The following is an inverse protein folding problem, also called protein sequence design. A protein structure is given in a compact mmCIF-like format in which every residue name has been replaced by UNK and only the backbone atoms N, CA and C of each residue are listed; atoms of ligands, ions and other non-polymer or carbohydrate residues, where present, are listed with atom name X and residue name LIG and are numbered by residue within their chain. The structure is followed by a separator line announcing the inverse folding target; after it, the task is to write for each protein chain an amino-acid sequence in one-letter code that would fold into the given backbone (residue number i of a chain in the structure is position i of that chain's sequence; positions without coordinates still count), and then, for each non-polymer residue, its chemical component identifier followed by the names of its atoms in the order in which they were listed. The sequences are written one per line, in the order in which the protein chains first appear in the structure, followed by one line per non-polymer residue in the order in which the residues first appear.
data_IF_995320395369
#
_entry.id   IF_995320395369
#
_cell.length_a   1.000
_cell.length_b   1.000
_cell.length_c   1.000
_cell.angle_alpha   90.00
_cell.angle_beta   90.00
_cell.angle_gamma   90.00
#
_symmetry.space_group_name_H-M   'P 1'
#
loop_
_entity.id
_entity.type
_entity.pdbx_description
1 polymer ?
#
# COMPACT_ATOMS: atom_id res chain seq x y z
N UNK A 1 14.89 15.92 -7.56
CA UNK A 1 13.79 14.52 -7.38
C UNK A 1 12.29 15.19 -6.65
N UNK A 2 11.51 15.39 -7.58
CA UNK A 2 10.24 15.66 -6.91
C UNK A 2 9.37 15.04 -5.68
N UNK A 3 8.45 15.68 -5.11
CA UNK A 3 8.03 14.81 -4.00
C UNK A 3 7.33 13.35 -3.93
N UNK A 4 7.00 13.25 -5.55
CA UNK A 4 6.82 11.91 -6.13
C UNK A 4 7.60 11.01 -5.92
N UNK A 5 8.74 11.55 -6.70
CA UNK A 5 9.94 10.80 -7.01
C UNK A 5 10.81 10.08 -5.86
N UNK A 6 10.48 11.21 -4.96
CA UNK A 6 11.34 10.54 -3.82
C UNK A 6 10.01 9.50 -2.29
N UNK A 7 9.22 9.64 -2.94
CA UNK A 7 8.14 8.95 -2.36
C UNK A 7 8.13 7.13 -3.16
N UNK A 8 7.97 6.83 -4.35
CA UNK A 8 8.36 5.96 -5.20
C UNK A 8 9.27 5.26 -4.51
N UNK A 9 11.12 6.07 -4.23
CA UNK A 9 11.69 5.36 -3.88
C UNK A 9 12.14 5.25 -2.45
N UNK A 10 10.74 5.62 -1.66
CA UNK A 10 10.69 5.18 -0.16
C UNK A 10 9.76 3.74 -0.54
N UNK A 11 9.09 3.50 -1.65
CA UNK A 11 8.14 2.86 -1.43
C UNK A 11 9.05 1.61 -2.08
N UNK A 12 9.55 1.94 -3.00
CA UNK A 12 10.81 0.36 -3.65
C UNK A 12 11.65 0.10 -2.67
N UNK A 13 12.44 0.85 -1.45
CA UNK A 13 13.22 0.56 -0.12
C UNK A 13 12.73 -0.28 0.78
N UNK A 14 11.33 0.81 1.16
CA UNK A 14 10.98 -0.34 2.10
C UNK A 14 9.69 -1.34 1.78
N UNK A 15 8.97 -1.40 0.26
CA UNK A 15 8.08 -2.46 -0.14
C UNK A 15 7.35 -2.77 0.55
N UNK A 16 6.90 -2.67 1.85
CA UNK A 16 5.61 -3.21 2.34
C UNK A 16 4.49 -1.81 3.00
N UNK A 17 3.69 -2.16 2.12
CA UNK A 17 2.39 -0.90 2.66
C UNK A 17 1.94 -1.67 3.45
N UNK A 18 1.51 -1.74 5.05
CA UNK A 18 0.28 -2.33 5.80
C UNK A 18 -1.12 -1.24 5.63
N UNK A 19 -2.02 -1.98 5.34
CA UNK A 19 -3.18 -1.34 4.67
C UNK A 19 -4.19 -1.45 6.05
N UNK A 20 -4.68 -0.37 6.61
CA UNK A 20 -5.40 -0.52 7.66
C UNK A 20 -6.99 -0.14 7.10
N UNK A 21 -8.06 -1.15 7.00
CA UNK A 21 -9.48 -1.58 6.67
C UNK A 21 -10.59 -1.46 7.51
N UNK A 22 -11.24 -0.67 7.56
CA UNK A 22 -12.87 -0.67 8.76
C UNK A 22 -11.95 -0.51 10.32
N UNK A 23 -10.89 0.17 10.67
CA UNK A 23 -10.75 0.20 11.98
C UNK A 23 -10.69 1.79 12.56
N UNK A 24 -11.37 1.52 13.70
CA UNK A 24 -11.78 2.76 14.24
C UNK A 24 -10.20 3.93 14.17
N UNK A 25 -11.04 5.30 13.91
CA UNK A 25 -9.90 6.16 14.14
C UNK A 25 -9.05 6.16 14.89
N UNK A 26 -9.85 6.05 16.26
CA UNK A 26 -8.95 5.97 17.72
C UNK A 26 -7.61 5.08 17.59
N UNK A 27 -7.75 3.86 17.09
CA UNK A 27 -6.46 3.17 16.89
C UNK A 27 -5.83 3.17 15.97
N UNK A 28 -5.79 4.11 14.98
CA UNK A 28 -5.04 4.26 14.07
C UNK A 28 -3.81 5.07 14.24
N UNK A 29 -3.51 5.59 15.08
CA UNK A 29 -2.07 6.40 15.84
C UNK A 29 -1.16 4.79 16.88
N UNK A 30 -1.91 4.05 17.47
CA UNK A 30 -1.45 3.36 18.19
C UNK A 30 -0.77 2.24 17.32
N UNK A 31 -1.93 2.01 16.41
CA UNK A 31 -1.33 0.73 15.10
C UNK A 31 -0.24 1.33 14.38
N UNK A 32 0.04 2.53 14.22
CA UNK A 32 1.08 3.00 13.28
C UNK A 32 2.17 2.87 14.50
N UNK A 33 2.11 3.32 15.32
CA UNK A 33 3.50 3.11 16.43
C UNK A 33 4.15 1.31 16.13
N UNK A 34 2.75 0.31 16.60
CA UNK A 34 3.23 -0.65 16.42
C UNK A 34 4.22 -1.53 15.70
N UNK A 35 3.44 -1.17 14.06
CA UNK A 35 4.33 -1.38 12.37
C UNK A 35 5.44 -0.51 12.41
N UNK A 36 5.40 0.81 13.11
CA UNK A 36 6.89 1.20 13.12
C UNK A 36 8.15 1.13 13.76
N UNK A 37 7.85 0.31 14.56
CA UNK A 37 8.34 -0.73 15.63
C UNK A 37 8.48 -1.63 15.13
N UNK A 38 7.60 -2.49 14.37
CA UNK A 38 7.77 -3.62 13.84
C UNK A 38 8.62 -3.06 12.27
N UNK A 39 9.32 -2.25 12.13
CA UNK A 39 10.12 -2.14 10.75
C UNK A 39 9.40 -1.73 9.32
N UNK A 40 7.68 -1.51 9.49
CA UNK A 40 7.23 -1.08 8.20
C UNK A 40 7.12 0.54 8.41
N UNK A 41 7.47 1.35 7.20
CA UNK A 41 7.37 2.63 6.60
C UNK A 41 6.19 2.97 6.06
N UNK A 42 5.35 2.57 5.50
CA UNK A 42 4.45 2.31 4.43
C UNK A 42 3.19 2.51 5.26
N UNK A 43 2.14 3.11 5.60
CA UNK A 43 0.93 3.28 6.21
C UNK A 43 -0.38 3.35 4.80
N UNK A 44 -1.11 2.73 4.37
CA UNK A 44 -2.41 3.33 3.62
C UNK A 44 -3.68 2.82 4.42
N UNK A 45 -4.22 4.10 4.49
CA UNK A 45 -5.69 4.21 5.32
C UNK A 45 -6.97 3.53 4.18
N UNK A 46 -7.40 2.88 4.63
CA UNK A 46 -8.99 3.20 2.95
C UNK A 46 -9.44 4.05 3.56
N UNK A 47 -10.35 4.35 2.37
CA UNK A 47 -11.46 5.37 2.36
C UNK A 47 -13.08 5.06 2.72
N UNK A 48 -13.15 3.75 2.68
CA UNK A 48 -14.07 3.21 3.05
C UNK A 48 -14.13 2.65 4.58
N UNK A 49 -13.53 3.21 5.45
CA UNK A 49 -12.81 3.65 7.08
C UNK A 49 -13.88 4.47 7.11
N UNK A 50 -14.49 4.17 8.50
CA UNK A 50 -15.09 5.37 9.37
C UNK A 50 -13.76 6.85 9.48
N UNK A 51 -14.39 7.74 9.20
CA UNK A 51 -13.27 8.91 9.75
C UNK A 51 -12.00 9.03 8.96
N UNK A 52 -11.84 8.20 7.55
CA UNK A 52 -10.69 8.28 6.99
C UNK A 52 -9.70 9.09 6.66
N UNK A 53 -10.32 10.22 6.54
CA UNK A 53 -9.80 11.63 6.07
C UNK A 53 -8.64 12.27 7.19
N UNK A 54 -9.20 12.05 8.45
CA UNK A 54 -9.24 12.79 9.63
C UNK A 54 -8.43 11.69 10.16
N UNK A 55 -8.25 10.74 10.16
CA UNK A 55 -7.30 9.92 10.32
C UNK A 55 -5.91 9.90 9.80
N UNK A 56 -6.13 9.95 8.19
CA UNK A 56 -4.77 10.16 7.67
C UNK A 56 -4.30 11.27 7.71
N UNK A 57 -5.12 12.53 7.78
CA UNK A 57 -4.73 14.02 8.94
C UNK A 57 -3.88 13.85 9.94
N UNK A 58 -4.25 12.84 10.89
CA UNK A 58 -3.81 12.65 12.25
C UNK A 58 -2.28 11.75 12.45
N UNK A 59 -2.55 10.69 11.56
CA UNK A 59 -1.37 9.79 11.11
C UNK A 59 -0.14 10.98 10.07
N UNK A 60 -0.39 11.65 9.42
CA UNK A 60 0.37 12.59 8.79
C UNK A 60 0.98 13.56 9.60
N UNK A 61 -0.17 14.23 10.95
CA UNK A 61 0.63 15.04 11.83
C UNK A 61 1.53 14.17 12.87
N UNK A 62 1.66 12.93 13.23
CA UNK A 62 1.87 12.34 13.91
C UNK A 62 3.41 11.56 13.75
N UNK A 63 3.40 11.08 12.53
CA UNK A 63 4.11 10.02 12.00
C UNK A 63 4.61 10.32 10.64
N UNK A 64 4.23 11.50 10.07
CA UNK A 64 4.80 11.61 8.58
C UNK A 64 6.01 11.92 8.19
N UNK A 65 7.26 12.57 9.20
CA UNK A 65 8.19 12.70 9.39
C UNK A 65 9.20 11.14 9.37
N UNK A 66 8.47 10.05 9.65
CA UNK A 66 8.97 9.08 9.97
C UNK A 66 8.07 7.88 9.02
N UNK A 67 7.10 7.78 8.72
CA UNK A 67 6.51 7.02 7.85
C UNK A 67 5.80 7.24 6.37
N UNK A 68 5.56 6.97 5.58
CA UNK A 68 4.97 7.66 4.45
C UNK A 68 3.61 6.97 4.51
N UNK A 69 2.33 8.03 4.69
CA UNK A 69 0.99 7.74 4.52
C UNK A 69 0.39 7.78 3.97
N UNK A 70 -0.55 7.01 2.71
CA UNK A 70 -1.21 7.28 1.83
C UNK A 70 -2.86 6.76 2.11
N UNK A 71 -3.61 6.96 0.72
CA UNK A 71 -4.94 6.74 0.54
C UNK A 71 -5.17 5.40 0.10
N UNK A 72 -6.38 4.52 0.87
CA UNK A 72 -6.53 3.58 -0.16
C UNK A 72 -8.51 3.12 -0.72
N UNK A 73 -8.58 2.65 -1.18
CA UNK A 73 -9.81 2.01 -1.91
C UNK A 73 -10.80 3.83 -2.03
N UNK A 74 -9.75 4.47 -3.09
CA UNK A 74 -9.74 5.76 -3.67
C UNK A 74 -10.62 5.24 -5.27
N UNK A 75 -12.04 5.66 -5.34
CA UNK A 75 -12.52 5.30 -6.41
C UNK A 75 -12.66 6.19 -7.32
N UNK A 76 -13.06 7.43 -7.07
CA UNK A 76 -13.14 8.75 -7.61
C UNK A 76 -12.05 9.67 -7.22
N UNK A 77 -11.80 10.81 -8.56
CA UNK A 77 -10.85 11.95 -8.32
C UNK A 77 -11.02 12.97 -7.44
N UNK A 78 -12.42 13.21 -7.14
CA UNK A 78 -12.78 13.84 -5.31
C UNK A 78 -12.20 13.04 -4.68
N UNK A 79 -12.10 12.45 -4.23
CA UNK A 79 -11.73 11.50 -3.52
C UNK A 79 -9.84 11.33 -3.39
N UNK A 80 -9.71 11.39 -4.27
CA UNK A 80 -8.18 11.58 -4.44
C UNK A 80 -7.55 12.90 -4.48
N UNK A 81 -8.60 13.73 -4.82
CA UNK A 81 -8.15 15.29 -3.75
C UNK A 81 -8.07 15.77 -2.28
N UNK A 82 -9.59 15.19 -2.01
CA UNK A 82 -9.56 14.90 -0.55
C UNK A 82 -8.29 14.48 0.28
N UNK A 83 -7.94 13.31 -0.07
CA UNK A 83 -6.74 12.37 0.59
C UNK A 83 -5.57 13.08 0.67
N UNK A 84 -5.45 13.72 -1.06
CA UNK A 84 -3.98 14.29 -0.79
C UNK A 84 -3.92 15.69 0.03
N UNK A 85 -5.36 16.44 0.05
CA UNK A 85 -5.29 17.53 0.86
C UNK A 85 -4.98 17.44 2.00
N UNK A 86 -5.61 16.01 3.14
CA UNK A 86 -5.52 15.41 4.30
C UNK A 86 -3.73 15.11 4.31
N UNK A 87 -3.22 15.32 3.40
CA UNK A 87 -1.54 14.94 3.62
C UNK A 87 -0.67 13.45 3.03
N UNK A 88 -1.92 12.37 2.33
CA UNK A 88 -2.10 11.50 1.30
C UNK A 88 -0.61 11.56 0.45
N UNK A 89 0.54 11.21 1.00
CA UNK A 89 1.64 11.04 -0.43
C UNK A 89 1.35 9.61 -1.59
N UNK A 90 0.74 9.19 -1.17
CA UNK A 90 0.31 7.82 -2.14
C UNK A 90 -1.17 7.36 -2.58
N UNK A 91 -1.70 7.39 -3.95
CA UNK A 91 -3.37 7.05 -3.37
C UNK A 91 -3.31 5.40 -4.39
N UNK A 92 -3.74 4.62 -3.74
CA UNK A 92 -4.01 2.90 -4.27
C UNK A 92 -5.59 3.37 -4.32
N UNK A 93 -5.74 2.27 -5.18
CA UNK A 93 -7.54 2.26 -6.37
C UNK A 93 -7.51 0.46 -6.17
N UNK A 94 -9.00 0.15 -6.17
CA UNK A 94 -8.83 -1.56 -6.27
C UNK A 94 -9.01 -1.48 -7.37
N UNK A 95 -9.29 -0.81 -8.75
CA UNK A 95 -9.32 -1.11 -9.97
C UNK A 95 -9.03 0.38 -11.09
N UNK A 96 -8.88 0.28 -12.18
CA UNK A 96 -8.15 1.12 -13.15
C UNK A 96 -9.12 2.04 -12.87
N UNK A 97 -8.89 3.28 -12.66
CA UNK A 97 -9.80 4.69 -13.34
C UNK A 97 -8.81 5.45 -13.39
N UNK A 98 -8.97 6.15 -14.62
CA UNK A 98 -8.15 6.88 -15.54
C UNK A 98 -8.44 8.84 -14.82
N UNK A 99 -9.39 8.62 -14.04
CA UNK A 99 -9.65 9.76 -13.70
C UNK A 99 -8.62 10.07 -12.08
N UNK A 100 -9.06 9.20 -11.36
CA UNK A 100 -8.29 9.09 -10.14
C UNK A 100 -6.22 9.00 -10.43
N UNK A 101 -6.18 8.39 -11.65
CA UNK A 101 -4.71 8.04 -11.99
C UNK A 101 -4.19 9.79 -12.17
N UNK A 102 -4.82 10.37 -13.18
CA UNK A 102 -4.85 11.65 -13.27
C UNK A 102 -4.68 12.63 -12.59
N UNK A 103 -5.43 12.36 -12.09
CA UNK A 103 -5.68 13.36 -10.63
C UNK A 103 -4.84 13.32 -9.61
N UNK A 104 -4.37 12.09 -9.16
CA UNK A 104 -3.33 11.98 -8.58
C UNK A 104 -1.90 12.60 -8.84
N UNK A 105 -1.70 12.27 -10.01
CA UNK A 105 -0.17 12.52 -10.78
C UNK A 105 -0.50 14.30 -10.71
N UNK A 106 -1.70 15.17 -11.06
CA UNK A 106 -1.49 16.42 -10.92
C UNK A 106 -1.53 16.99 -10.00
N UNK A 107 -1.90 16.34 -8.94
CA UNK A 107 -1.91 17.08 -7.35
C UNK A 107 -0.05 16.52 -7.09
N UNK A 108 0.73 16.18 -7.64
CA UNK A 108 2.01 15.73 -7.27
C UNK A 108 2.20 14.31 -6.56
N UNK A 109 0.35 13.77 -6.52
CA UNK A 109 1.41 12.10 -5.42
C UNK A 109 2.08 11.33 -6.43
N UNK A 110 1.70 10.06 -5.59
CA UNK A 110 2.37 8.43 -6.69
C UNK A 110 1.17 7.61 -6.56
N UNK A 111 0.45 7.49 -7.97
CA UNK A 111 -0.26 6.88 -8.34
C UNK A 111 0.09 5.29 -8.02
N UNK A 112 -1.18 4.41 -7.70
CA UNK A 112 -0.90 2.85 -7.71
C UNK A 112 -2.57 2.15 -8.25
N UNK A 113 -2.62 2.33 -9.22
CA UNK A 113 -4.32 1.50 -9.48
C UNK A 113 -3.87 0.55 -9.47
N UNK A 114 -4.63 0.01 -9.31
CA UNK A 114 -5.28 -1.91 -9.53
C UNK A 114 -5.57 -2.22 -10.62
N UNK A 115 -5.02 -3.24 -10.68
CA UNK A 115 -5.28 -4.34 -12.28
C UNK A 115 -5.24 -5.38 -12.04
N UNK A 116 -5.91 -6.13 -12.96
CA UNK A 116 -5.57 -7.58 -13.08
C UNK A 116 -5.52 -8.50 -14.00
N UNK A 117 -5.77 -7.97 -15.39
CA UNK A 117 -5.34 -8.43 -16.45
C UNK A 117 -4.18 -7.52 -17.06
N UNK A 118 -3.24 -8.33 -18.07
CA UNK A 118 -2.54 -7.53 -19.34
C UNK A 118 -2.40 -6.07 -19.73
N UNK A 119 -3.88 -5.99 -19.81
CA UNK A 119 -4.39 -5.17 -20.91
C UNK A 119 -4.83 -3.82 -19.73
N UNK A 120 -4.95 -4.43 -18.90
CA UNK A 120 -5.42 -3.19 -17.63
C UNK A 120 -4.41 -2.50 -16.74
N UNK A 121 -3.18 -3.58 -16.57
CA UNK A 121 -1.94 -3.51 -16.49
C UNK A 121 -1.03 -2.63 -17.57
N UNK A 122 -1.04 -2.98 -18.82
CA UNK A 122 -0.39 -1.68 -19.56
C UNK A 122 -1.37 -0.34 -20.01
N UNK A 123 -2.63 -0.37 -19.36
CA UNK A 123 -3.23 0.72 -19.58
C UNK A 123 -2.82 1.94 -18.33
N UNK A 124 -2.94 1.19 -17.49
CA UNK A 124 -2.64 1.85 -15.98
C UNK A 124 -1.26 2.55 -16.22
N UNK A 125 -0.39 1.75 -16.69
CA UNK A 125 1.41 2.12 -17.03
C UNK A 125 0.98 3.12 -18.17
N UNK A 126 0.28 3.19 -18.94
CA UNK A 126 0.44 4.07 -20.39
C UNK A 126 -0.08 5.41 -19.66
N UNK A 127 -1.21 5.45 -18.48
CA UNK A 127 -1.84 6.71 -17.77
C UNK A 127 -1.04 7.24 -17.03
N UNK A 128 0.64 6.73 -16.83
CA UNK A 128 1.44 7.37 -15.97
C UNK A 128 1.40 6.90 -14.58
N UNK A 129 0.80 5.61 -14.11
CA UNK A 129 0.80 5.00 -13.05
C UNK A 129 2.35 4.81 -12.92
N UNK A 130 2.53 4.91 -11.33
CA UNK A 130 3.94 4.47 -10.85
C UNK A 130 4.57 3.31 -10.78
N UNK A 131 3.21 2.50 -10.01
CA UNK A 131 3.60 1.15 -9.52
C UNK A 131 2.25 0.67 -10.05
N UNK A 132 1.85 -0.24 -10.37
CA UNK A 132 0.29 -1.19 -10.90
C UNK A 132 0.12 -2.33 -9.57
N UNK A 133 -1.11 -1.91 -8.99
CA UNK A 133 -1.43 -2.76 -7.70
C UNK A 133 -1.89 -4.09 -8.58
N UNK A 134 -1.75 -5.03 -8.63
CA UNK A 134 -2.01 -6.41 -8.90
C UNK A 134 -3.09 -7.17 -7.67
N UNK A 135 -4.12 -7.02 -8.35
CA UNK A 135 -5.66 -7.02 -7.06
C UNK A 135 -6.70 -8.02 -7.58
N UNK A 136 -6.82 -8.99 -7.43
CA UNK A 136 -6.62 -9.95 -6.12
C UNK A 136 -5.01 -10.43 -6.22
N UNK A 137 -3.90 -10.33 -6.03
CA UNK A 137 -3.02 -11.69 -5.77
C UNK A 137 -2.91 -12.94 -5.75
N UNK A 138 -3.89 -13.34 -4.86
CA UNK A 138 -4.30 -14.43 -4.77
C UNK A 138 -4.40 -15.90 -5.61
N UNK A 139 -4.20 -15.15 -6.81
CA UNK A 139 -3.87 -15.79 -8.03
C UNK A 139 -2.54 -16.47 -7.98
N UNK A 140 -1.71 -16.09 -7.28
CA UNK A 140 -0.34 -16.36 -7.08
C UNK A 140 0.44 -16.11 -7.58
N UNK A 141 2.33 -16.43 -7.40
CA UNK A 141 3.63 -15.85 -7.57
C UNK A 141 3.64 -16.13 -9.29
N UNK A 142 2.97 -17.31 -9.93
CA UNK A 142 3.39 -17.73 -11.23
C UNK A 142 2.74 -17.12 -12.49
N UNK A 143 1.69 -15.98 -11.58
CA UNK A 143 0.97 -15.01 -12.82
C UNK A 143 1.67 -13.88 -12.34
N UNK A 144 2.40 -14.03 -11.93
CA UNK A 144 3.40 -12.42 -11.65
C UNK A 144 4.54 -12.60 -12.64
N UNK A 145 5.46 -13.86 -12.90
CA UNK A 145 6.30 -14.24 -13.63
C UNK A 145 5.66 -14.45 -14.85
N UNK A 146 4.39 -14.56 -15.35
CA UNK A 146 4.06 -14.90 -16.63
C UNK A 146 3.66 -13.12 -16.84
N UNK A 147 3.17 -12.29 -16.85
CA UNK A 147 3.19 -10.65 -16.89
C UNK A 147 4.65 -9.97 -17.02
N UNK A 148 5.08 -10.57 -16.17
CA UNK A 148 7.03 -9.82 -15.98
C UNK A 148 7.63 -10.29 -17.31
N UNK A 149 6.91 -11.42 -18.03
CA UNK A 149 7.50 -11.29 -19.53
C UNK A 149 7.81 -10.61 -20.31
N UNK A 150 6.31 -10.27 -20.88
CA UNK A 150 6.50 -9.12 -21.91
C UNK A 150 5.92 -7.94 -21.45
N UNK A 151 5.71 -7.40 -20.07
CA UNK A 151 5.73 -6.42 -19.79
C UNK A 151 7.14 -6.17 -18.57
N UNK A 152 8.33 -6.11 -18.81
CA UNK A 152 9.58 -6.12 -17.66
C UNK A 152 9.40 -4.79 -17.02
N UNK A 153 9.15 -3.77 -17.83
CA UNK A 153 9.42 -2.21 -17.36
C UNK A 153 8.44 -1.49 -16.49
N UNK A 154 7.00 -2.55 -16.09
CA UNK A 154 6.01 -2.14 -15.33
C UNK A 154 6.38 -2.70 -13.52
N UNK A 155 6.71 -1.91 -13.12
CA UNK A 155 6.83 -2.42 -11.43
C UNK A 155 5.24 -2.38 -11.04
N UNK A 156 5.03 -3.92 -10.13
CA UNK A 156 4.00 -4.35 -10.15
C UNK A 156 3.94 -4.41 -8.03
N UNK A 157 3.02 -4.36 -7.47
CA UNK A 157 2.85 -4.33 -6.31
C UNK A 157 1.80 -5.91 -6.21
N UNK A 158 2.09 -6.61 -5.21
CA UNK A 158 1.30 -7.60 -5.07
C UNK A 158 0.39 -7.52 -3.78
N UNK A 159 -0.98 -7.60 -4.29
CA UNK A 159 -2.20 -7.05 -3.18
C UNK A 159 -3.04 -8.02 -3.08
N UNK A 160 -3.38 -8.64 -1.62
CA UNK A 160 -4.31 -9.88 -1.41
C UNK A 160 -3.83 -10.61 -1.44
N UNK A 161 -4.33 -11.33 -0.64
CA UNK A 161 -2.98 -12.84 -0.15
C UNK A 161 -1.96 -13.47 0.05
N UNK A 162 -1.22 -12.47 0.14
CA UNK A 162 -0.54 -12.53 0.69
C UNK A 162 -0.01 -12.35 2.17
N UNK A 163 0.93 -13.50 2.12
CA UNK A 163 1.61 -13.76 3.71
C UNK A 163 2.70 -13.92 4.20
N UNK A 164 3.34 -13.74 5.49
CA UNK A 164 5.12 -14.05 6.01
C UNK A 164 5.64 -15.51 5.23
N UNK A 165 4.33 -16.32 4.49
CA UNK A 165 4.39 -17.61 4.11
C UNK A 165 4.81 -17.60 2.72
N UNK A 166 4.36 -16.87 1.78
CA UNK A 166 4.27 -16.64 0.45
C UNK A 166 5.22 -15.31 -0.19
N UNK A 167 5.44 -14.37 0.94
CA UNK A 167 5.75 -12.96 0.29
C UNK A 167 7.39 -12.90 -0.46
N UNK A 168 7.86 -14.27 0.05
CA UNK A 168 9.41 -14.42 -1.17
C UNK A 168 8.97 -15.11 -2.15
N UNK A 169 8.47 -15.48 -2.53
CA UNK A 169 7.50 -16.43 -3.58
C UNK A 169 7.27 -15.10 -4.80
N UNK A 170 6.33 -14.27 -3.91
CA UNK A 170 6.05 -13.22 -4.85
C UNK A 170 7.21 -12.07 -5.70
N UNK A 171 8.21 -11.96 -4.23
CA UNK A 171 9.31 -11.29 -4.73
C UNK A 171 10.19 -11.46 -5.69
N UNK A 172 10.78 -13.19 -5.80
CA UNK A 172 11.31 -13.43 -6.62
C UNK A 172 10.30 -14.23 -8.09
N UNK A 173 8.85 -13.61 -8.08
CA UNK A 173 8.12 -13.60 -9.30
C UNK A 173 7.84 -12.45 -9.77
N UNK A 174 8.96 -11.27 -9.02
CA UNK A 174 9.47 -9.90 -9.53
C UNK A 174 8.23 -8.51 -9.03
N UNK A 175 7.63 -9.15 -8.08
CA UNK A 175 6.81 -8.09 -7.49
C UNK A 175 7.70 -6.97 -6.04
N UNK A 176 7.49 -5.65 -6.77
CA UNK A 176 8.36 -5.00 -6.07
C UNK A 176 7.98 -4.25 -5.04
N UNK A 177 7.00 -4.27 -4.91
CA UNK A 177 6.17 -4.21 -3.64
C UNK A 177 5.01 -4.70 -3.17
N UNK A 178 4.45 -4.79 -2.10
CA UNK A 178 3.53 -5.47 -1.15
C UNK A 178 2.36 -4.91 -0.38
N UNK A 179 1.17 -4.50 -0.51
CA UNK A 179 0.16 -4.61 0.28
C UNK A 179 -0.28 -5.54 0.85
N UNK A 180 -0.16 -5.12 2.60
CA UNK A 180 -0.67 -6.45 3.27
C UNK A 180 -2.19 -5.86 4.04
N UNK A 181 -2.72 -6.30 4.09
CA UNK A 181 -4.18 -6.28 4.60
C UNK A 181 -4.60 -7.03 6.24
N UNK A 182 -5.38 -7.75 5.95
CA UNK A 182 -5.78 -8.50 6.97
C UNK A 182 -4.93 -9.77 7.62
N UNK A 183 -4.05 -9.72 6.54
CA UNK A 183 -3.38 -10.79 7.25
C UNK A 183 -1.93 -9.98 8.34
N UNK A 184 -2.03 -9.17 8.46
CA UNK A 184 -1.40 -8.10 8.88
C UNK A 184 -2.09 -7.53 10.15
N UNK A 185 -2.95 -6.35 9.61
CA UNK A 185 -3.51 -5.76 10.43
C UNK A 185 -5.48 -6.06 10.09
N UNK A 186 -5.76 -6.75 11.39
CA UNK A 186 -7.15 -7.01 11.28
C UNK A 186 -8.18 -6.10 12.34
N UNK A 187 -8.99 -5.18 11.81
CA UNK A 187 -10.13 -4.75 12.91
C UNK A 187 -10.85 -5.41 14.19
N UNK A 188 -10.60 -4.84 14.66
CA UNK A 188 -11.11 -5.51 16.36
C UNK A 188 -11.20 -3.85 17.03
N UNK A 189 -12.68 -4.82 17.97
CA UNK A 189 -13.72 -3.62 18.34
C UNK A 189 -12.77 -3.30 19.85
N UNK A 190 -12.15 -3.50 20.63
CA UNK A 190 -11.40 -2.54 21.16
C UNK A 190 -10.17 -3.15 20.91
N UNK A 191 -8.87 -2.33 21.13
CA UNK A 191 -7.77 -2.03 20.70
C UNK A 191 -6.91 -2.67 22.39
N UNK A 192 -6.11 -3.61 22.40
CA UNK A 192 -5.41 -4.09 23.90
C UNK A 192 -3.73 -4.03 23.52
N UNK A 193 -3.17 -3.73 24.43
CA UNK A 193 -1.56 -3.68 24.68
C UNK A 193 -1.00 -5.33 23.85
N UNK A 194 -1.83 -6.36 24.25
CA UNK A 194 -1.67 -7.80 23.57
C UNK A 194 -1.59 -7.44 22.28
N UNK A 195 -2.78 -7.12 21.34
CA UNK A 195 -3.21 -6.48 19.91
C UNK A 195 -1.58 -5.87 19.11
N UNK A 196 -1.36 -4.70 19.76
CA UNK A 196 -0.24 -4.16 19.79
C UNK A 196 0.90 -4.88 19.85
N UNK A 197 1.01 -5.71 20.40
CA UNK A 197 2.43 -6.87 20.77
C UNK A 197 2.43 -7.53 19.33
N UNK A 198 0.97 -8.18 19.54
CA UNK A 198 1.60 -9.21 18.18
C UNK A 198 1.48 -8.60 16.56
N UNK A 199 0.64 -7.15 16.73
CA UNK A 199 0.96 -6.82 15.49
C UNK A 199 2.26 -6.49 15.05
N UNK A 200 3.45 -5.54 16.22
CA UNK A 200 4.81 -5.52 16.15
C UNK A 200 5.36 -6.55 15.75
N UNK A 201 4.99 -8.10 16.14
CA UNK A 201 6.08 -9.08 16.02
C UNK A 201 5.52 -9.49 14.48
N UNK A 202 4.11 -9.80 13.93
CA UNK A 202 3.40 -9.92 12.80
C UNK A 202 4.08 -9.49 11.66
N UNK A 203 4.30 -7.61 11.93
CA UNK A 203 5.24 -6.65 10.87
C UNK A 203 7.01 -7.43 10.91
N UNK A 204 7.38 -7.63 11.83
CA UNK A 204 8.38 -7.73 11.93
C UNK A 204 8.66 -9.06 11.57
N UNK A 205 8.08 -10.01 11.61
CA UNK A 205 8.09 -11.04 10.59
C UNK A 205 7.96 -11.24 9.25
N UNK A 206 7.06 -9.75 8.79
CA UNK A 206 6.69 -9.32 6.90
C UNK A 206 7.98 -9.12 6.35
N UNK A 207 8.88 -8.26 7.11
CA UNK A 207 10.07 -7.47 7.17
C UNK A 207 11.13 -8.41 6.61
N UNK A 208 11.70 -9.35 8.08
CA UNK A 208 12.50 -9.91 7.97
C UNK A 208 12.29 -11.35 6.77
N UNK A 209 10.97 -11.90 6.45
CA UNK A 209 10.94 -12.19 5.14
C UNK A 209 11.30 -12.07 3.92
N UNK A 210 11.08 -10.90 3.82
CA UNK A 210 11.84 -10.10 2.85
C UNK A 210 13.62 -9.85 2.89
N UNK A 211 14.49 -9.99 3.87
CA UNK A 211 15.62 -10.07 4.33
C UNK A 211 16.60 -10.90 3.99
N UNK A 212 15.94 -11.79 4.15
CA UNK A 212 16.66 -13.46 4.67
C UNK A 212 16.86 -14.30 3.46
N UNK A 213 17.82 -13.30 2.21
CA UNK A 213 18.56 -13.97 2.00
C UNK A 213 19.13 -12.53 0.55
N UNK A 214 19.22 -11.49 0.96
CA UNK A 214 19.89 -10.17 0.20
C UNK A 214 21.64 -10.43 0.81
#
# INVERSE_FOLDING_TARGET
MTPAEKTVTLILEHRIVAILRGCDPSHVLPIAEALYAGGIRLLEITLNSPGAFEAIEAAVASWGDRMVIGAGTVLEAAEATSAIAAGARFVLSPSLDAGVIRRTLDLGAVSIPGAFTPTEILSAWRLGAHIVKVFPASIGPAWFRDIRGPLPQIPLMATGGVSVSNIRDFDKAGAVAFGIGSSLVSPVASLTEADLHGLRVKARAFVDALKADA
#
